data_IF_211939354254
#
_entry.id   IF_211939354254
#
_cell.length_a   1.000
_cell.length_b   1.000
_cell.length_c   1.000
_cell.angle_alpha   90.00
_cell.angle_beta   90.00
_cell.angle_gamma   90.00
#
_symmetry.space_group_name_H-M   'P 1'
#
loop_
_entity.id
_entity.type
_entity.pdbx_description
1 polymer ?
#
# COMPACT_ATOMS: atom_id res chain seq x y z
N UNK A 1 -31.43 -8.30 -17.42
CA UNK A 1 -30.80 -8.50 -15.99
C UNK A 1 -29.62 -7.62 -16.03
N UNK A 2 -29.20 -7.02 -15.27
CA UNK A 2 -28.03 -6.72 -14.75
C UNK A 2 -26.97 -7.92 -14.95
N UNK A 3 -25.74 -7.88 -14.89
CA UNK A 3 -24.47 -8.52 -15.38
C UNK A 3 -24.17 -8.34 -13.46
N UNK A 4 -23.57 -9.92 -12.92
CA UNK A 4 -23.39 -10.42 -12.04
C UNK A 4 -21.84 -9.14 -11.57
N UNK A 5 -22.10 -8.51 -10.43
CA UNK A 5 -21.05 -7.92 -9.81
C UNK A 5 -19.03 -8.84 -10.54
N UNK A 6 -18.55 -7.99 -11.00
CA UNK A 6 -17.18 -8.42 -11.51
C UNK A 6 -16.11 -9.11 -9.86
N UNK A 7 -16.08 -10.36 -9.42
CA UNK A 7 -15.53 -10.11 -8.18
C UNK A 7 -13.48 -9.54 -8.29
N UNK A 8 -13.20 -8.92 -7.62
CA UNK A 8 -11.63 -8.70 -7.81
C UNK A 8 -11.00 -8.44 -6.24
N UNK A 9 -10.04 -8.99 -5.92
CA UNK A 9 -8.65 -8.45 -4.79
C UNK A 9 -8.29 -7.86 -4.70
N UNK A 10 -8.35 -6.79 -3.86
CA UNK A 10 -7.46 -5.50 -3.24
C UNK A 10 -6.12 -5.59 -3.15
N UNK A 11 -4.59 -5.14 -3.70
CA UNK A 11 -3.50 -5.18 -2.53
C UNK A 11 -3.13 -4.08 -2.92
N UNK A 12 -2.86 -3.68 -1.24
CA UNK A 12 -3.33 -1.93 -0.99
C UNK A 12 -1.34 -2.02 -0.53
N UNK A 13 -0.49 -1.31 -1.55
CA UNK A 13 0.79 -0.77 -0.76
C UNK A 13 1.21 0.11 0.37
N UNK A 14 2.12 -0.31 1.19
CA UNK A 14 2.38 1.13 2.10
C UNK A 14 3.19 1.94 1.58
N UNK A 15 3.67 3.10 2.42
CA UNK A 15 4.32 4.01 2.15
C UNK A 15 3.58 5.47 2.87
N UNK A 16 2.70 5.11 3.99
CA UNK A 16 2.87 6.30 4.98
C UNK A 16 1.56 7.01 4.13
N UNK A 17 2.35 8.64 4.10
CA UNK A 17 0.98 9.63 3.60
C UNK A 17 0.94 9.55 2.13
N UNK A 18 1.81 8.77 1.34
CA UNK A 18 1.62 8.50 0.20
C UNK A 18 0.56 7.29 0.04
N UNK A 19 -0.21 6.96 0.62
CA UNK A 19 -1.59 6.33 1.13
C UNK A 19 -2.68 6.80 0.86
N UNK A 20 -2.25 8.56 1.05
CA UNK A 20 -3.49 9.24 0.63
C UNK A 20 -4.04 9.12 -0.83
N UNK A 21 -2.73 8.68 -2.10
CA UNK A 21 -3.36 8.04 -3.17
C UNK A 21 -4.04 7.08 -3.43
N UNK A 22 -3.88 5.66 -2.21
CA UNK A 22 -4.92 4.75 -2.26
C UNK A 22 -6.28 4.95 -1.79
N UNK A 23 -6.49 6.25 -1.02
CA UNK A 23 -7.56 6.51 -0.57
C UNK A 23 -8.71 6.84 -1.83
N UNK A 24 -8.01 7.70 -2.67
CA UNK A 24 -8.47 8.44 -3.74
C UNK A 24 -8.67 7.05 -4.71
N UNK A 25 -7.78 6.11 -5.04
CA UNK A 25 -7.99 4.84 -6.01
C UNK A 25 -9.02 4.27 -5.65
N UNK A 26 -9.40 4.16 -3.98
CA UNK A 26 -10.37 3.32 -3.46
C UNK A 26 -11.97 4.43 -3.72
N UNK A 27 -11.71 5.50 -3.23
CA UNK A 27 -12.92 5.95 -3.77
C UNK A 27 -13.60 5.92 -5.03
N UNK A 28 -13.02 5.96 -5.60
CA UNK A 28 -13.29 5.52 -7.43
C UNK A 28 -13.75 4.02 -7.72
N UNK A 29 -12.72 3.27 -7.13
CA UNK A 29 -13.31 1.86 -7.07
C UNK A 29 -14.83 1.64 -6.54
N UNK A 30 -14.75 2.23 -5.04
CA UNK A 30 -15.97 1.69 -4.57
C UNK A 30 -17.42 2.68 -5.07
N UNK A 31 -17.35 3.44 -6.36
CA UNK A 31 -18.37 4.00 -7.10
C UNK A 31 -18.38 2.47 -7.99
N UNK A 32 -17.35 1.98 -8.65
CA UNK A 32 -18.12 1.17 -8.99
C UNK A 32 -18.84 -0.54 -8.58
N UNK A 33 -18.17 -0.54 -6.67
CA UNK A 33 -18.91 -1.35 -6.03
C UNK A 33 -20.30 -1.25 -6.12
N UNK A 34 -20.60 0.47 -5.56
CA UNK A 34 -22.17 1.30 -5.50
C UNK A 34 -22.79 1.00 -6.44
N UNK A 35 -21.90 0.86 -7.51
CA UNK A 35 -23.14 0.59 -9.18
C UNK A 35 -23.49 -0.53 -9.38
N UNK A 36 -23.24 -1.59 -8.66
CA UNK A 36 -22.86 -3.24 -8.79
C UNK A 36 -22.47 -3.86 -10.13
N UNK A 37 -20.98 -3.54 -10.59
CA UNK A 37 -20.24 -3.60 -11.63
C UNK A 37 -19.07 -4.26 -10.70
N UNK A 38 -18.36 -3.95 -9.82
CA UNK A 38 -17.20 -4.61 -9.22
C UNK A 38 -17.75 -5.51 -7.87
N UNK A 39 -17.44 -6.27 -7.13
CA UNK A 39 -17.19 -7.10 -6.18
C UNK A 39 -15.91 -7.18 -5.27
N UNK A 40 -15.58 -6.66 -4.19
CA UNK A 40 -14.79 -6.81 -3.31
C UNK A 40 -14.54 -7.80 -2.55
N UNK A 41 -13.38 -8.79 -2.89
CA UNK A 41 -13.73 -10.54 -1.84
C UNK A 41 -12.94 -10.28 -1.14
N UNK A 42 -11.67 -9.44 -1.56
CA UNK A 42 -10.61 -9.82 0.03
C UNK A 42 -9.51 -8.59 -0.42
N UNK A 43 -8.62 -8.11 0.54
CA UNK A 43 -7.99 -6.68 0.68
C UNK A 43 -7.10 -7.38 1.61
N UNK A 44 -5.69 -7.27 0.70
CA UNK A 44 -4.46 -7.09 1.39
C UNK A 44 -3.94 -5.85 2.12
N UNK A 45 -2.79 -5.92 2.89
CA UNK A 45 -2.41 -4.32 2.79
C UNK A 45 -0.97 -4.61 3.75
N UNK A 46 -0.14 -3.66 3.62
CA UNK A 46 0.78 -3.27 4.62
C UNK A 46 0.92 -2.00 4.83
N UNK A 47 1.40 -1.79 6.02
CA UNK A 47 1.39 0.11 6.58
C UNK A 47 0.29 1.20 6.38
N UNK A 48 -0.10 1.95 5.84
CA UNK A 48 -0.75 2.47 5.29
C UNK A 48 -1.41 2.29 4.32
N UNK A 49 -1.25 1.05 3.66
CA UNK A 49 -2.18 0.00 3.19
C UNK A 49 -3.55 -0.33 4.06
N UNK A 50 -2.47 -1.12 4.78
CA UNK A 50 -3.51 -1.73 6.12
C UNK A 50 -4.33 -1.19 6.71
N UNK A 51 -4.37 0.34 6.81
CA UNK A 51 -5.40 1.26 7.30
C UNK A 51 -6.05 1.43 6.64
N UNK A 52 -5.86 1.84 5.27
CA UNK A 52 -6.68 2.17 3.91
C UNK A 52 -7.84 0.53 3.72
N UNK A 53 -7.63 -0.62 4.07
CA UNK A 53 -7.65 -2.13 3.40
C UNK A 53 -8.57 -2.12 4.67
N UNK A 54 -8.54 -2.25 6.38
CA UNK A 54 -9.51 -2.36 7.09
C UNK A 54 -10.44 -1.42 7.14
N UNK A 55 -9.99 -0.21 7.01
CA UNK A 55 -11.23 0.90 6.44
C UNK A 55 -12.11 0.86 5.90
N UNK A 56 -11.67 0.23 4.67
CA UNK A 56 -12.49 -0.21 3.38
C UNK A 56 -13.25 -0.96 4.13
N UNK A 57 -12.85 -2.27 4.69
CA UNK A 57 -13.80 -3.66 4.60
C UNK A 57 -14.27 -3.47 5.86
N UNK A 58 -13.85 -2.62 7.01
CA UNK A 58 -14.98 -2.22 7.69
C UNK A 58 -16.49 -1.23 7.48
N UNK A 59 -15.86 -0.52 6.37
CA UNK A 59 -17.44 0.35 5.88
C UNK A 59 -17.99 -0.22 5.22
N UNK A 60 -17.17 -1.65 4.67
CA UNK A 60 -17.99 -2.45 3.55
C UNK A 60 -19.40 -3.13 4.12
N UNK A 61 -18.29 -3.82 5.48
CA UNK A 61 -19.47 -4.77 6.18
C UNK A 61 -20.20 -4.14 6.74
N UNK A 62 -19.88 -2.86 7.11
CA UNK A 62 -21.50 -2.31 8.23
C UNK A 62 -22.39 -1.65 7.33
N UNK A 63 -22.17 -0.71 6.43
CA UNK A 63 -23.20 -0.06 5.39
C UNK A 63 -22.64 0.02 3.91
N UNK A 64 -21.74 -0.66 3.79
CA UNK A 64 -21.52 -0.51 2.05
C UNK A 64 -20.42 0.29 1.51
N UNK A 65 -20.75 0.59 -0.03
CA UNK A 65 -19.70 1.99 -0.35
C UNK A 65 -19.54 3.05 0.25
N UNK A 66 -20.48 3.64 0.58
CA UNK A 66 -20.63 5.12 0.91
C UNK A 66 -19.93 5.14 2.40
N UNK A 67 -20.11 4.48 3.42
CA UNK A 67 -19.59 4.26 4.48
C UNK A 67 -18.23 4.18 4.22
N UNK A 68 -17.27 3.20 3.56
CA UNK A 68 -16.03 2.95 3.26
C UNK A 68 -15.45 4.39 2.90
N UNK A 69 -16.28 4.99 1.97
CA UNK A 69 -15.63 5.95 1.40
C UNK A 69 -15.74 7.76 2.89
N UNK A 70 -16.39 7.22 3.20
CA UNK A 70 -17.03 8.16 4.52
C UNK A 70 -15.58 8.16 5.56
N UNK A 71 -15.43 6.23 6.02
CA UNK A 71 -14.15 6.44 6.93
C UNK A 71 -13.08 6.69 6.15
N UNK A 72 -12.34 6.37 5.30
CA UNK A 72 -11.12 6.80 4.58
C UNK A 72 -10.96 8.11 4.78
N UNK A 73 -12.20 9.09 4.19
CA UNK A 73 -12.24 10.75 4.53
C UNK A 73 -11.90 10.77 5.82
N UNK A 74 -12.65 10.43 6.36
CA UNK A 74 -12.72 10.99 8.25
C UNK A 74 -11.31 10.47 8.79
N UNK A 75 -10.60 9.36 8.18
CA UNK A 75 -9.12 8.91 8.95
C UNK A 75 -7.86 9.96 8.53
N UNK A 76 -8.18 9.75 6.90
CA UNK A 76 -7.03 10.96 6.50
C UNK A 76 -7.04 12.75 6.88
N UNK A 77 -8.19 13.08 7.67
CA UNK A 77 -8.50 14.10 7.79
C UNK A 77 -7.87 14.07 9.07
N UNK A 78 -8.12 12.79 10.12
CA UNK A 78 -7.42 12.96 10.95
C UNK A 78 -6.14 12.81 11.29
N UNK A 79 -5.56 12.07 10.69
CA UNK A 79 -4.36 12.37 9.77
C UNK A 79 -3.58 13.73 9.66
N UNK A 80 -3.86 14.58 8.95
CA UNK A 80 -3.59 15.77 9.15
C UNK A 80 -3.87 16.70 10.31
N UNK A 81 -5.02 16.06 11.02
CA UNK A 81 -5.16 17.23 12.62
C UNK A 81 -4.37 16.73 13.57
N UNK A 82 -3.83 15.38 13.47
CA UNK A 82 -3.18 14.79 14.89
C UNK A 82 -1.77 15.23 14.99
N UNK A 83 -1.30 15.91 13.51
CA UNK A 83 -0.28 16.68 13.49
C UNK A 83 0.84 15.36 13.66
N UNK A 84 0.87 13.83 13.13
CA UNK A 84 0.98 12.51 13.34
C UNK A 84 2.60 12.57 13.31
N UNK A 85 2.90 12.94 11.92
CA UNK A 85 4.31 12.46 11.44
C UNK A 85 5.41 13.89 10.84
N UNK A 86 5.29 14.96 12.62
CA UNK A 86 5.45 16.29 12.57
C UNK A 86 5.27 16.91 11.48
N UNK A 87 4.20 17.19 11.22
CA UNK A 87 2.79 18.25 10.24
C UNK A 87 2.81 19.82 11.10
N UNK A 88 3.61 19.93 11.91
CA UNK A 88 4.12 21.73 11.62
C UNK A 88 4.21 22.26 10.82
N UNK A 89 3.24 23.45 10.14
CA UNK A 89 3.95 23.81 8.86
C UNK A 89 4.98 24.74 9.05
N UNK A 90 5.60 24.93 10.34
CA UNK A 90 7.05 25.67 10.10
C UNK A 90 7.94 25.05 9.86
N UNK A 91 7.71 23.16 10.05
CA UNK A 91 8.78 22.36 9.93
C UNK A 91 8.66 21.81 8.28
N UNK A 92 7.49 21.60 7.63
CA UNK A 92 7.08 21.18 6.87
C UNK A 92 6.71 22.31 5.28
N UNK A 93 7.07 23.00 5.00
CA UNK A 93 7.27 24.38 4.40
C UNK A 93 5.88 23.76 3.47
N UNK A 94 4.71 24.91 3.29
CA UNK A 94 3.99 25.18 1.81
C UNK A 94 4.60 24.43 0.67
N UNK A 95 4.19 24.30 -0.27
CA UNK A 95 4.86 23.64 -1.28
C UNK A 95 5.56 24.81 -1.88
N UNK A 96 6.66 24.62 -2.41
CA UNK A 96 7.81 25.04 -2.97
C UNK A 96 6.72 26.40 -4.37
N UNK A 97 7.44 27.17 -4.32
CA UNK A 97 6.97 28.04 -5.32
C UNK A 97 6.86 27.62 -7.20
N UNK A 98 7.36 26.09 -7.09
CA UNK A 98 7.30 25.81 -8.46
C UNK A 98 6.34 24.29 -8.36
N UNK A 99 5.14 24.05 -7.15
CA UNK A 99 4.51 22.73 -7.02
C UNK A 99 5.45 21.63 -7.04
N UNK A 100 6.76 21.72 -6.00
CA UNK A 100 6.98 20.45 -5.77
C UNK A 100 7.02 20.09 -4.11
N UNK A 101 6.16 19.14 -4.07
CA UNK A 101 6.20 18.36 -2.77
C UNK A 101 7.38 17.60 -2.21
N UNK A 102 8.66 17.77 -2.84
CA UNK A 102 9.95 17.59 -2.57
C UNK A 102 10.18 18.29 -1.79
N UNK A 103 10.59 17.75 -0.26
CA UNK A 103 10.98 18.35 0.92
C UNK A 103 12.36 17.82 1.40
N UNK A 104 12.76 17.06 0.72
CA UNK A 104 14.35 16.62 0.67
C UNK A 104 15.59 17.99 0.71
N UNK A 105 14.75 18.79 0.35
CA UNK A 105 16.12 19.98 0.10
C UNK A 105 15.27 20.99 0.99
N UNK A 106 14.66 20.89 2.35
CA UNK A 106 14.29 21.89 3.55
C UNK A 106 15.34 21.76 4.21
N UNK A 107 16.46 22.80 5.19
CA UNK A 107 17.79 22.64 6.08
C UNK A 107 17.00 22.14 6.94
N UNK A 108 15.91 22.37 7.59
CA UNK A 108 15.16 21.80 8.93
C UNK A 108 14.73 20.27 8.62
N UNK A 109 14.20 20.20 7.51
CA UNK A 109 13.76 18.55 7.46
C UNK A 109 15.03 18.14 7.18
N UNK A 110 16.23 18.54 6.68
CA UNK A 110 17.33 17.62 6.72
C UNK A 110 18.10 17.59 8.02
N UNK A 111 18.07 18.48 8.91
CA UNK A 111 18.59 18.77 10.28
C UNK A 111 17.99 17.21 11.31
N UNK A 112 16.46 17.44 11.35
CA UNK A 112 15.79 16.90 12.12
C UNK A 112 15.59 15.26 11.80
N UNK A 113 16.09 15.10 10.18
CA UNK A 113 16.11 13.72 9.55
C UNK A 113 17.82 13.19 10.32
N UNK A 114 18.91 14.28 10.16
CA UNK A 114 20.15 13.74 10.58
C UNK A 114 19.98 13.59 11.77
N UNK A 115 19.17 14.04 12.81
CA UNK A 115 18.67 13.83 13.99
C UNK A 115 17.80 12.74 14.74
N UNK A 116 16.82 12.07 13.83
CA UNK A 116 16.18 10.39 13.36
C UNK A 116 17.01 9.71 13.41
N UNK A 117 18.28 9.51 12.93
CA UNK A 117 19.41 8.79 12.71
C UNK A 117 20.11 8.21 13.87
N UNK A 118 19.61 9.34 14.93
CA UNK A 118 21.01 9.19 16.00
C UNK A 118 19.90 8.91 17.48
N UNK A 119 18.73 9.39 17.21
CA UNK A 119 17.73 8.72 18.60
C UNK A 119 16.49 8.14 17.83
N UNK A 120 16.53 7.19 18.24
CA UNK A 120 15.46 6.22 18.01
C UNK A 120 14.36 6.31 18.99
N UNK A 121 13.28 5.32 18.26
CA UNK A 121 12.37 5.65 19.71
C UNK A 121 12.08 4.98 20.41
N UNK A 122 12.96 4.12 21.09
CA UNK A 122 13.53 3.36 22.08
C UNK A 122 14.34 4.34 23.27
N UNK A 123 14.99 5.60 22.55
CA UNK A 123 16.27 7.05 22.86
C UNK A 123 15.50 7.79 23.53
N UNK A 124 14.37 7.91 22.50
CA UNK A 124 13.73 9.29 22.30
C UNK A 124 12.79 9.36 23.90
N UNK A 125 13.52 10.18 24.97
CA UNK A 125 11.94 10.94 26.03
C UNK A 125 11.30 11.50 25.59
N UNK A 126 11.00 12.07 24.74
CA UNK A 126 9.79 12.46 24.27
C UNK A 126 9.37 12.08 22.95
N UNK A 127 9.42 10.19 23.26
CA UNK A 127 8.44 9.14 22.44
C UNK A 127 6.71 9.09 22.83
N UNK A 128 6.78 9.23 21.63
CA UNK A 128 4.73 9.38 21.50
C UNK A 128 4.33 8.27 20.53
N UNK A 129 3.60 6.99 21.13
CA UNK A 129 3.10 6.69 20.11
C UNK A 129 1.86 7.44 18.96
N UNK A 130 1.93 7.96 18.14
CA UNK A 130 0.89 8.79 17.57
C UNK A 130 -0.16 7.78 16.61
N UNK A 131 0.20 6.94 16.63
CA UNK A 131 -0.60 6.09 15.75
C UNK A 131 -1.50 5.31 16.32
N UNK A 132 -1.42 4.75 17.41
CA UNK A 132 -2.54 4.44 18.47
C UNK A 132 -3.50 4.72 18.57
N UNK A 133 -3.38 6.41 18.83
CA UNK A 133 -5.29 6.48 19.35
C UNK A 133 -5.61 7.01 17.71
N UNK A 134 -4.94 7.46 16.81
CA UNK A 134 -5.59 7.50 15.54
C UNK A 134 -6.53 6.07 15.26
N UNK A 135 -5.41 4.73 15.27
CA UNK A 135 -6.18 3.64 15.15
C UNK A 135 -7.40 3.47 16.06
N UNK A 136 -7.01 4.14 17.44
CA UNK A 136 -8.42 4.00 18.41
C UNK A 136 -9.21 4.87 18.01
N UNK A 137 -9.57 5.88 17.47
CA UNK A 137 -10.33 7.03 16.91
C UNK A 137 -10.84 6.18 15.61
N UNK A 138 -10.29 5.81 15.12
CA UNK A 138 -10.85 4.95 13.50
C UNK A 138 -11.47 3.87 13.63
N UNK A 139 -11.01 2.85 14.76
CA UNK A 139 -11.82 1.74 14.85
C UNK A 139 -12.28 1.20 16.69
N UNK A 140 -13.75 1.45 16.53
CA UNK A 140 -14.56 0.99 17.92
C UNK A 140 -14.23 -0.59 17.92
N UNK A 141 -14.05 -1.12 19.24
CA UNK A 141 -14.76 -2.06 19.76
C UNK A 141 -15.77 -2.82 18.37
N UNK A 142 -16.73 -2.19 18.56
CA UNK A 142 -17.90 -2.99 17.91
C UNK A 142 -17.55 -3.26 16.22
N UNK A 143 -16.54 -2.07 15.90
CA UNK A 143 -16.50 -2.20 14.01
C UNK A 143 -15.40 -3.18 14.30
N UNK A 144 -14.54 -3.37 15.19
CA UNK A 144 -13.48 -4.39 14.85
C UNK A 144 -14.28 -5.90 15.45
N UNK A 145 -15.22 -6.39 15.96
CA UNK A 145 -15.91 -7.16 16.29
C UNK A 145 -16.97 -7.95 14.93
N UNK A 146 -17.48 -6.57 14.11
CA UNK A 146 -18.43 -6.87 12.96
C UNK A 146 -17.37 -7.31 12.03
N UNK A 147 -16.17 -6.52 11.56
CA UNK A 147 -14.89 -6.69 10.47
C UNK A 147 -14.59 -8.52 10.57
N UNK A 148 -14.73 -8.76 12.08
CA UNK A 148 -14.32 -9.92 12.08
C UNK A 148 -14.98 -11.49 12.26
N UNK A 149 -16.54 -10.81 12.67
CA UNK A 149 -17.32 -11.95 11.89
C UNK A 149 -18.09 -12.28 10.65
N UNK A 150 -17.41 -11.42 9.67
CA UNK A 150 -17.68 -10.84 8.14
C UNK A 150 -17.02 -12.24 7.33
N UNK A 151 -17.72 -12.25 6.37
CA UNK A 151 -17.26 -13.69 5.76
C UNK A 151 -16.36 -13.04 4.09
N UNK A 152 -16.65 -11.91 4.40
CA UNK A 152 -16.26 -11.07 3.23
C UNK A 152 -16.92 -9.14 3.14
N UNK A 153 -16.10 -8.59 2.63
CA UNK A 153 -14.34 -9.08 2.24
C UNK A 153 -13.11 -9.96 3.14
N UNK A 154 -12.46 -10.61 2.95
CA UNK A 154 -11.38 -11.18 3.73
C UNK A 154 -10.15 -9.97 3.80
N UNK A 155 -9.88 -10.00 5.01
CA UNK A 155 -9.08 -9.07 5.01
C UNK A 155 -7.98 -9.90 5.63
N UNK A 156 -6.26 -9.18 4.97
CA UNK A 156 -4.78 -9.54 5.15
C UNK A 156 -4.17 -8.64 5.41
N UNK A 157 -3.41 -8.70 7.16
CA UNK A 157 -2.64 -7.68 7.48
C UNK A 157 -1.15 -8.27 7.52
N UNK A 158 -0.55 -7.99 6.42
CA UNK A 158 1.27 -8.10 6.69
C UNK A 158 1.84 -7.38 7.87
N UNK A 159 2.52 -7.94 8.66
CA UNK A 159 3.12 -7.56 9.61
C UNK A 159 4.90 -8.43 9.81
N UNK A 160 5.87 -7.85 10.26
CA UNK A 160 7.10 -8.37 9.94
C UNK A 160 7.48 -8.96 11.39
N UNK A 161 7.75 -9.76 11.54
CA UNK A 161 8.14 -10.92 13.51
C UNK A 161 9.66 -10.49 12.86
N UNK A 162 9.72 -9.13 13.89
CA UNK A 162 11.65 -9.57 14.18
C UNK A 162 12.51 -10.47 15.03
N UNK A 163 11.92 -11.79 15.47
CA UNK A 163 12.57 -12.43 16.37
C UNK A 163 12.79 -13.37 15.29
N UNK A 164 12.15 -13.56 14.35
CA UNK A 164 12.26 -15.05 13.67
C UNK A 164 12.46 -14.80 12.20
N UNK A 165 12.45 -13.39 11.72
CA UNK A 165 12.85 -13.03 10.26
C UNK A 165 11.78 -13.39 9.55
N UNK A 166 10.36 -13.17 9.87
CA UNK A 166 9.05 -14.05 9.66
C UNK A 166 7.91 -13.10 8.96
N UNK A 167 7.35 -12.83 7.68
CA UNK A 167 6.25 -12.93 7.12
C UNK A 167 4.95 -13.61 8.01
N UNK A 168 4.93 -12.51 9.13
CA UNK A 168 3.26 -12.97 9.70
C UNK A 168 1.87 -12.35 8.75
N UNK A 169 0.66 -12.98 8.89
CA UNK A 169 -0.03 -12.05 8.08
C UNK A 169 -1.52 -12.57 8.87
N UNK A 170 -1.92 -11.65 9.67
CA UNK A 170 -3.08 -11.70 10.58
C UNK A 170 -4.20 -11.25 9.07
N UNK A 171 -5.28 -11.86 9.88
CA UNK A 171 -7.11 -12.01 9.25
C UNK A 171 -8.10 -12.31 10.39
N UNK A 172 -8.84 -12.05 9.60
CA UNK A 172 -10.12 -12.77 10.58
C UNK A 172 -9.90 -13.91 10.85
N UNK A 173 -10.53 -14.33 12.24
CA UNK A 173 -11.21 -13.55 13.44
C UNK A 173 -10.23 -12.27 14.56
N UNK A 174 -8.58 -12.49 13.87
CA UNK A 174 -8.11 -12.17 14.81
C UNK A 174 -7.82 -10.73 14.32
N UNK A 175 -8.04 -9.88 13.68
CA UNK A 175 -7.71 -8.41 13.48
C UNK A 175 -8.06 -7.60 14.82
N UNK A 176 -7.19 -6.96 15.61
CA UNK A 176 -7.09 -6.06 16.55
C UNK A 176 -6.20 -4.91 16.19
N UNK A 177 -6.68 -3.88 16.97
CA UNK A 177 -5.92 -2.76 17.10
C UNK A 177 -4.21 -3.11 17.07
N UNK A 178 -3.64 -3.79 17.46
CA UNK A 178 -2.45 -4.04 17.76
C UNK A 178 -1.95 -4.93 16.75
N UNK A 179 -2.71 -5.55 15.74
CA UNK A 179 -2.48 -6.32 14.55
C UNK A 179 -2.35 -5.33 13.34
N UNK A 180 -2.96 -3.43 13.50
CA UNK A 180 -3.18 -2.52 12.59
C UNK A 180 -1.96 -1.86 12.76
N UNK A 181 -1.51 -1.93 14.35
CA UNK A 181 -0.61 -1.20 14.14
C UNK A 181 0.86 -1.76 14.16
N UNK A 182 0.92 -3.17 13.95
CA UNK A 182 2.00 -4.01 13.92
C UNK A 182 2.18 -3.61 12.74
N UNK A 183 1.20 -3.43 11.46
CA UNK A 183 1.47 -3.37 10.11
C UNK A 183 2.53 -2.42 9.86
N UNK A 184 1.87 -1.58 10.47
CA UNK A 184 2.28 0.27 10.42
C UNK A 184 3.45 0.73 11.60
N UNK A 185 4.37 -0.01 12.38
CA UNK A 185 4.84 0.31 12.78
C UNK A 185 6.68 0.12 12.46
N UNK A 186 6.78 0.79 11.71
CA UNK A 186 7.96 1.41 10.68
C UNK A 186 8.88 1.96 11.70
N UNK A 187 10.47 0.86 11.95
CA UNK A 187 10.99 0.63 13.32
C UNK A 187 11.70 2.09 13.40
N UNK A 188 12.05 3.12 12.29
CA UNK A 188 12.44 4.24 12.75
C UNK A 188 11.50 5.21 13.30
N UNK A 189 10.52 5.17 13.62
CA UNK A 189 9.38 5.99 13.89
C UNK A 189 8.18 5.59 14.97
N UNK A 190 8.51 4.24 15.17
CA UNK A 190 7.61 3.58 16.29
C UNK A 190 8.40 2.27 16.99
N UNK A 191 8.48 2.30 18.33
CA UNK A 191 8.28 1.05 19.35
C UNK A 191 8.11 -0.05 18.28
N UNK A 192 8.32 -1.39 18.09
CA UNK A 192 7.74 -2.70 17.56
C UNK A 192 6.19 -3.26 18.69
N UNK A 193 5.54 -3.48 18.22
CA UNK A 193 4.49 -3.57 18.83
C UNK A 193 4.27 -5.29 19.02
N UNK A 194 3.99 -5.70 20.58
CA UNK A 194 4.07 -6.57 20.97
C UNK A 194 2.72 -7.48 20.94
N UNK A 195 2.49 -7.84 20.59
CA UNK A 195 1.40 -9.22 19.99
C UNK A 195 1.87 -11.18 20.87
N UNK A 196 0.81 -11.09 21.89
CA UNK A 196 1.68 -12.51 22.28
C UNK A 196 2.84 -12.81 22.58
N UNK A 197 3.73 -11.71 23.32
CA UNK A 197 4.90 -11.50 23.46
C UNK A 197 6.36 -11.62 21.98
N UNK A 198 5.39 -11.50 21.33
CA UNK A 198 6.45 -11.45 19.79
C UNK A 198 6.31 -9.59 19.46
N UNK A 199 7.60 -9.33 18.96
CA UNK A 199 7.62 -8.20 18.46
C UNK A 199 7.52 -7.93 16.94
N UNK A 200 6.82 -7.13 16.66
CA UNK A 200 6.07 -7.06 15.12
C UNK A 200 6.65 -5.37 14.95
N UNK A 201 7.63 -5.40 13.63
CA UNK A 201 7.55 -3.93 12.92
C UNK A 201 6.52 -4.57 11.49
N UNK A 202 6.77 -3.17 11.14
CA UNK A 202 6.44 -2.79 9.53
C UNK A 202 6.13 -4.17 8.58
N UNK A 203 4.79 -4.10 8.05
CA UNK A 203 4.83 -5.64 7.28
C UNK A 203 5.82 -4.99 5.81
N UNK A 204 5.77 -3.97 5.51
CA UNK A 204 6.15 -3.78 4.15
C UNK A 204 7.83 -4.11 3.86
N UNK A 205 8.36 -4.27 5.30
CA UNK A 205 9.84 -5.30 4.94
C UNK A 205 9.51 -6.46 4.31
N UNK A 206 8.67 -7.54 4.62
CA UNK A 206 8.53 -8.32 3.85
C UNK A 206 7.40 -8.86 3.42
N UNK A 207 6.34 -7.99 3.03
CA UNK A 207 5.53 -8.35 2.03
C UNK A 207 4.37 -6.70 1.91
N UNK A 208 4.63 -6.03 0.82
CA UNK A 208 4.10 -4.86 0.08
C UNK A 208 3.66 -4.25 -0.58
N UNK A 209 2.62 -5.23 -0.67
CA UNK A 209 1.47 -5.79 0.14
C UNK A 209 1.82 -7.28 0.05
N UNK A 210 1.19 -8.09 0.62
CA UNK A 210 1.51 -9.80 0.53
C UNK A 210 0.09 -9.90 -0.64
N UNK A 211 0.41 -10.93 -1.44
CA UNK A 211 -0.22 -11.04 -2.74
C UNK A 211 -0.98 -12.49 -2.26
N UNK A 212 -0.07 -13.58 -2.10
CA UNK A 212 -0.39 -15.10 -1.73
C UNK A 212 -1.63 -14.98 -0.95
N UNK A 213 -1.82 -14.34 0.10
CA UNK A 213 -3.29 -14.68 0.51
C UNK A 213 -4.33 -14.35 -0.03
N UNK A 214 -4.23 -13.67 -1.06
CA UNK A 214 -5.33 -12.90 -2.09
C UNK A 214 -5.65 -14.54 -3.08
N UNK A 215 -4.74 -15.45 -3.00
CA UNK A 215 -5.25 -16.33 -4.42
C UNK A 215 -6.09 -17.19 -3.64
N UNK A 216 -7.17 -17.49 -4.83
CA UNK A 216 -8.20 -18.68 -4.24
C UNK A 216 -9.28 -17.55 -4.12
N UNK A 217 -9.46 -16.48 -3.71
CA UNK A 217 -10.55 -15.46 -3.41
C UNK A 217 -11.15 -14.91 -4.62
N UNK A 218 -10.28 -14.91 -5.59
CA UNK A 218 -10.79 -14.41 -7.16
C UNK A 218 -9.53 -14.75 -8.06
N UNK A 219 -9.53 -14.70 -9.64
CA UNK A 219 -8.45 -14.82 -10.23
C UNK A 219 -8.16 -13.34 -10.57
N UNK A 220 -9.00 -12.11 -10.36
CA UNK A 220 -8.20 -10.82 -10.96
C UNK A 220 -7.96 -10.10 -9.33
N UNK A 221 -6.66 -9.81 -9.44
CA UNK A 221 -6.23 -9.00 -8.37
C UNK A 221 -5.33 -7.49 -8.74
N UNK A 222 -5.59 -6.34 -7.96
CA UNK A 222 -5.74 -5.23 -8.88
C UNK A 222 -4.67 -4.59 -7.59
N UNK A 223 -3.78 -4.20 -7.81
CA UNK A 223 -2.62 -3.83 -6.66
C UNK A 223 -3.09 -1.61 -7.22
N UNK A 224 -3.12 -1.10 -5.61
CA UNK A 224 -2.49 0.37 -5.80
C UNK A 224 -1.27 0.03 -5.09
N UNK A 225 -0.72 0.87 -6.27
CA UNK A 225 1.12 0.88 -5.81
C UNK A 225 1.37 2.34 -5.52
N UNK A 226 1.94 2.94 -4.45
CA UNK A 226 2.61 4.13 -4.22
C UNK A 226 3.98 4.22 -4.51
N UNK A 227 4.69 3.58 -4.28
CA UNK A 227 6.31 3.28 -4.34
C UNK A 227 6.51 3.40 -5.73
N UNK A 228 8.03 4.66 -6.51
CA UNK A 228 8.44 4.35 -7.58
C UNK A 228 9.23 2.73 -7.78
N UNK A 229 9.17 2.27 -8.66
CA UNK A 229 9.33 0.97 -8.95
C UNK A 229 10.73 1.61 -9.78
N UNK A 230 10.71 2.60 -10.30
CA UNK A 230 12.21 3.28 -11.18
C UNK A 230 12.15 4.43 -10.91
N UNK A 231 13.65 4.89 -10.80
CA UNK A 231 13.91 6.41 -10.44
C UNK A 231 15.18 6.15 -11.32
N UNK A 232 14.95 7.47 -12.22
CA UNK A 232 16.05 7.63 -12.85
C UNK A 232 17.04 8.98 -12.18
N UNK A 233 17.99 8.82 -12.58
CA UNK A 233 19.47 9.89 -12.13
C UNK A 233 20.35 8.66 -11.32
N UNK A 234 21.50 9.68 -10.80
CA UNK A 234 22.87 9.03 -10.07
C UNK A 234 21.86 8.64 -8.92
N UNK A 235 22.65 7.40 -8.46
CA UNK A 235 22.25 7.16 -6.65
C UNK A 235 22.25 8.56 -5.59
N UNK A 236 21.53 7.89 -4.71
CA UNK A 236 21.71 9.22 -3.39
C UNK A 236 22.60 9.33 -2.54
N UNK A 237 23.29 10.70 -2.92
CA UNK A 237 24.73 10.71 -2.12
C UNK A 237 24.95 11.23 -0.41
N UNK A 238 23.57 11.27 0.48
CA UNK A 238 23.22 11.95 1.52
C UNK A 238 23.21 10.45 2.61
N UNK A 239 23.25 10.47 3.47
CA UNK A 239 23.01 9.32 4.26
C UNK A 239 21.47 8.95 4.46
N UNK A 240 20.70 9.77 4.88
CA UNK A 240 19.07 9.92 4.63
C UNK A 240 18.93 9.46 3.49
N UNK A 241 19.41 10.10 2.47
CA UNK A 241 18.59 9.42 1.30
C UNK A 241 18.65 8.37 0.22
N UNK A 242 19.98 7.91 1.15
CA UNK A 242 21.11 6.35 1.04
C UNK A 242 19.55 5.57 1.58
N UNK A 243 19.33 5.36 2.81
CA UNK A 243 18.64 5.03 4.01
C UNK A 243 17.05 4.74 2.91
N UNK A 244 16.55 5.86 2.53
CA UNK A 244 15.48 6.07 1.91
C UNK A 244 14.93 5.30 0.87
N UNK A 245 16.09 5.62 -0.20
CA UNK A 245 16.21 4.76 -1.66
C UNK A 245 16.31 2.84 -0.92
N UNK A 246 16.96 2.67 0.41
CA UNK A 246 17.07 1.41 0.67
C UNK A 246 15.74 0.65 1.16
N UNK A 247 15.13 1.90 2.00
CA UNK A 247 13.55 1.48 2.12
C UNK A 247 12.77 1.00 0.95
N UNK A 248 12.61 1.81 0.14
CA UNK A 248 12.37 1.64 -1.43
C UNK A 248 12.28 0.48 -2.08
N UNK A 249 13.77 0.34 -2.15
CA UNK A 249 13.93 -0.86 -3.06
C UNK A 249 13.56 -2.41 -1.71
N UNK A 250 13.37 -2.36 -0.53
CA UNK A 250 13.06 -3.63 0.24
C UNK A 250 11.89 -3.57 0.15
N UNK A 251 10.62 -2.30 0.20
CA UNK A 251 9.39 -2.48 0.13
C UNK A 251 9.13 -3.17 -1.22
N UNK A 252 9.52 -2.56 -2.36
CA UNK A 252 9.05 -3.01 -3.58
C UNK A 252 9.32 -4.14 -4.26
N UNK A 253 10.75 -5.07 -3.56
CA UNK A 253 11.32 -6.62 -3.40
C UNK A 253 10.34 -7.17 -3.39
N UNK A 254 10.10 -7.49 -2.35
CA UNK A 254 8.76 -8.31 -2.04
C UNK A 254 7.62 -8.79 -2.64
N UNK A 255 7.09 -7.39 -3.33
CA UNK A 255 5.61 -7.17 -4.18
C UNK A 255 6.44 -7.73 -5.32
N UNK A 256 7.04 -7.85 -6.07
CA UNK A 256 8.14 -7.87 -7.21
C UNK A 256 8.38 -9.52 -7.22
N UNK A 257 9.12 -10.01 -6.31
CA UNK A 257 9.19 -11.79 -6.04
C UNK A 257 8.06 -12.47 -5.98
N UNK A 258 6.37 -11.76 -5.68
CA UNK A 258 5.21 -12.16 -5.40
C UNK A 258 4.85 -12.15 -6.99
N UNK A 259 5.07 -11.45 -7.60
CA UNK A 259 4.35 -11.52 -8.88
C UNK A 259 5.64 -11.75 -10.26
N UNK A 260 6.87 -12.15 -9.66
CA UNK A 260 7.51 -13.10 -10.59
C UNK A 260 7.22 -14.41 -10.57
N UNK A 261 6.14 -15.09 -8.69
CA UNK A 261 6.06 -16.70 -8.92
C UNK A 261 4.24 -16.37 -9.30
N UNK A 262 3.90 -15.61 -9.23
CA UNK A 262 2.48 -15.38 -10.05
C UNK A 262 2.53 -16.14 -11.57
N UNK A 263 3.44 -14.87 -12.08
CA UNK A 263 3.40 -15.10 -13.55
C UNK A 263 4.05 -15.94 -14.49
N UNK A 264 5.33 -16.92 -12.90
CA UNK A 264 5.64 -18.23 -13.37
C UNK A 264 4.54 -19.66 -13.27
N UNK A 265 3.49 -19.40 -12.43
CA UNK A 265 2.42 -20.18 -12.14
C UNK A 265 1.67 -20.38 -13.36
N UNK A 266 1.34 -18.71 -14.14
CA UNK A 266 0.52 -18.76 -15.12
C UNK A 266 0.79 -19.15 -15.88
N UNK A 267 2.46 -18.84 -16.64
CA UNK A 267 2.97 -19.73 -17.43
C UNK A 267 3.15 -20.69 -17.67
N UNK A 268 3.07 -21.96 -16.40
CA UNK A 268 3.32 -23.08 -16.49
C UNK A 268 1.69 -23.60 -16.75
N UNK A 269 0.83 -23.13 -16.44
CA UNK A 269 -0.65 -23.25 -16.39
C UNK A 269 -1.03 -23.28 -17.91
N UNK A 270 -0.50 -22.00 -18.49
CA UNK A 270 -0.69 -21.92 -20.36
C UNK A 270 -0.19 -22.97 -21.03
N UNK A 271 0.72 -24.06 -20.69
CA UNK A 271 1.68 -25.21 -21.07
C UNK A 271 -0.22 -26.04 -21.51
N UNK A 272 -0.95 -26.02 -20.07
CA UNK A 272 -2.10 -27.40 -19.53
C UNK A 272 -3.28 -26.74 -20.69
N UNK A 273 -4.36 -27.44 -21.76
CA UNK A 273 -5.16 -26.60 -21.94
C UNK A 273 -5.67 -27.10 -20.59
N UNK A 274 -7.15 -26.34 -20.84
CA UNK A 274 -8.30 -25.78 -19.53
C UNK A 274 -8.82 -27.12 -19.11
N UNK A 275 -9.15 -28.16 -20.40
CA UNK A 275 -9.57 -29.54 -20.36
C UNK A 275 -8.85 -30.78 -19.92
N UNK A 276 -7.62 -30.55 -19.71
CA UNK A 276 -6.42 -31.41 -19.50
C UNK A 276 -6.46 -32.43 -18.07
N UNK A 277 -6.32 -33.71 -17.89
CA UNK A 277 -6.62 -34.53 -16.46
C UNK A 277 -5.88 -34.31 -15.59
N UNK A 278 -4.87 -33.47 -16.39
CA UNK A 278 -3.74 -33.32 -15.58
C UNK A 278 -3.12 -31.74 -14.68
N UNK A 279 -4.35 -30.98 -15.24
CA UNK A 279 -4.03 -29.76 -14.53
C UNK A 279 -4.53 -29.78 -13.22
N UNK A 280 -3.41 -29.24 -12.36
CA UNK A 280 -4.09 -29.25 -10.90
C UNK A 280 -5.17 -27.86 -10.74
N UNK A 281 -6.10 -28.88 -10.11
CA UNK A 281 -7.91 -28.37 -9.64
C UNK A 281 -7.81 -27.22 -8.88
N UNK A 282 -7.00 -26.80 -8.00
CA UNK A 282 -6.74 -25.56 -7.17
C UNK A 282 -6.04 -24.34 -7.80
N UNK A 283 -5.24 -24.88 -8.98
CA UNK A 283 -4.39 -23.40 -9.67
C UNK A 283 -5.64 -22.72 -10.80
N UNK A 284 -5.83 -21.79 -10.79
CA UNK A 284 -6.12 -20.97 -11.54
C UNK A 284 -5.21 -19.64 -12.60
N UNK A 285 -5.17 -19.72 -13.23
CA UNK A 285 -4.83 -17.93 -13.81
C UNK A 285 -5.26 -16.83 -12.83
N UNK A 286 -4.19 -16.13 -12.24
CA UNK A 286 -3.87 -14.80 -12.05
C UNK A 286 -4.50 -13.32 -12.71
N UNK A 287 -4.89 -12.39 -13.11
CA UNK A 287 -4.62 -11.82 -13.71
C UNK A 287 -4.63 -10.25 -13.06
N UNK A 288 -3.37 -10.03 -13.11
CA UNK A 288 -3.24 -9.19 -12.48
C UNK A 288 -3.07 -7.67 -13.48
N UNK A 289 -3.85 -6.42 -12.23
CA UNK A 289 -3.48 -5.17 -12.60
C UNK A 289 -3.61 -4.49 -12.01
N UNK A 290 -2.98 -2.92 -12.22
CA UNK A 290 -2.27 -2.59 -11.66
C UNK A 290 -2.74 -0.72 -11.68
N UNK A 291 -2.81 -0.39 -10.28
CA UNK A 291 -2.97 1.75 -10.21
C UNK A 291 -2.07 2.52 -10.07
N UNK A 292 -1.59 3.12 -10.35
CA UNK A 292 -0.20 3.71 -10.34
C UNK A 292 0.20 5.27 -11.08
N UNK A 293 0.75 5.60 -10.72
CA UNK A 293 1.41 6.83 -11.70
C UNK A 293 2.69 6.73 -10.98
N UNK A 294 3.88 6.22 -11.89
CA UNK A 294 4.68 6.47 -11.83
C UNK A 294 5.64 7.46 -12.29
N UNK A 295 5.38 8.76 -12.04
CA UNK A 295 5.51 9.90 -12.95
C UNK A 295 6.02 10.93 -11.02
N UNK A 296 4.21 10.62 -10.64
CA UNK A 296 4.13 11.31 -9.10
C UNK A 296 5.36 10.71 -8.37
N UNK A 297 5.37 9.28 -8.27
CA UNK A 297 6.18 8.47 -7.77
C UNK A 297 7.53 8.69 -7.17
N UNK A 298 8.12 9.08 -8.95
CA UNK A 298 9.18 9.51 -9.08
C UNK A 298 9.58 11.18 -8.27
N UNK A 299 8.75 11.95 -8.41
CA UNK A 299 8.89 13.30 -8.01
C UNK A 299 8.62 13.79 -6.36
N UNK A 300 7.78 12.32 -5.66
CA UNK A 300 7.71 12.08 -4.32
C UNK A 300 8.74 11.95 -3.62
N UNK A 301 9.18 12.92 -2.51
CA UNK A 301 10.53 12.28 -1.53
C UNK A 301 10.27 11.53 -0.75
N UNK A 302 11.13 11.13 -0.03
CA UNK A 302 10.64 10.69 1.20
C UNK A 302 10.23 11.11 2.58
N UNK A 303 10.79 12.06 2.83
CA UNK A 303 9.79 13.35 3.85
C UNK A 303 8.56 13.18 3.01
N UNK A 304 8.13 13.41 2.33
CA UNK A 304 6.46 13.56 1.87
C UNK A 304 5.74 12.35 2.07
N UNK A 305 6.31 11.53 2.34
CA UNK A 305 5.59 9.84 3.41
C UNK A 305 5.89 9.59 4.81
N UNK A 306 6.23 11.30 5.32
CA UNK A 306 5.72 11.31 6.53
C UNK A 306 5.08 13.33 7.01
N UNK A 307 4.48 13.83 6.03
CA UNK A 307 3.80 14.77 5.69
C UNK A 307 2.42 14.22 6.68
N UNK A 308 1.80 15.47 7.00
CA UNK A 308 0.74 15.54 7.39
C UNK A 308 -0.34 16.77 6.56
N UNK A 309 0.26 17.54 5.55
CA UNK A 309 0.11 18.71 5.22
C UNK A 309 -1.64 17.82 4.52
N UNK A 310 -2.70 19.00 4.49
CA UNK A 310 -4.25 18.32 4.27
C UNK A 310 -3.86 18.38 2.63
N UNK A 311 -2.90 19.43 2.40
CA UNK A 311 -2.79 20.40 0.53
C UNK A 311 -2.50 18.43 0.23
N UNK A 312 -0.92 18.20 0.68
CA UNK A 312 -0.26 17.17 0.01
C UNK A 312 -1.97 16.10 0.15
N UNK A 313 -2.05 16.04 1.44
CA UNK A 313 -3.25 14.89 1.65
C UNK A 313 -3.98 14.99 0.66
N UNK A 314 -5.00 15.67 0.35
CA UNK A 314 -5.96 16.07 -0.45
C UNK A 314 -5.39 15.92 -2.17
N UNK A 315 -4.24 16.15 -2.30
CA UNK A 315 -4.27 16.62 -3.72
C UNK A 315 -3.69 14.81 -3.95
N UNK A 316 -2.91 14.05 -3.10
CA UNK A 316 -2.64 12.73 -3.88
C UNK A 316 -3.70 12.04 -3.76
N UNK A 317 -5.12 12.51 -2.69
CA UNK A 317 -6.12 11.87 -3.06
C UNK A 317 -7.03 12.20 -4.47
N UNK A 318 -7.06 13.33 -4.88
CA UNK A 318 -7.18 13.45 -6.46
C UNK A 318 -6.71 13.20 -7.65
N UNK A 319 -5.43 13.06 -7.23
CA UNK A 319 -4.31 12.37 -8.07
C UNK A 319 -4.45 10.65 -8.39
N UNK A 320 -4.69 10.04 -7.09
CA UNK A 320 -5.44 8.59 -7.08
C UNK A 320 -6.67 8.47 -7.37
N UNK A 321 -8.02 9.41 -7.00
CA UNK A 321 -8.81 8.82 -7.45
C UNK A 321 -9.09 9.35 -9.17
N UNK A 322 -8.20 10.07 -10.00
CA UNK A 322 -8.24 10.52 -11.60
C UNK A 322 -7.46 9.17 -12.59
N UNK A 323 -6.38 8.59 -11.62
CA UNK A 323 -5.43 7.59 -11.98
C UNK A 323 -6.17 6.72 -11.68
N UNK A 324 -7.28 5.73 -11.11
CA UNK A 324 -8.39 4.77 -10.79
C UNK A 324 -9.14 5.08 -11.92
N UNK A 325 -10.06 6.57 -12.42
CA UNK A 325 -10.90 6.70 -13.48
C UNK A 325 -10.50 6.47 -14.71
N UNK A 326 -8.93 6.70 -15.29
CA UNK A 326 -8.49 6.79 -16.04
C UNK A 326 -7.72 4.96 -16.54
N UNK A 327 -7.38 4.20 -15.62
CA UNK A 327 -7.40 3.15 -15.14
C UNK A 327 -8.50 2.32 -15.84
N UNK A 328 -9.57 2.54 -15.07
CA UNK A 328 -11.27 2.05 -14.83
C UNK A 328 -11.52 2.05 -16.55
N UNK A 329 -11.56 3.31 -17.07
CA UNK A 329 -11.62 3.51 -18.51
C UNK A 329 -10.61 2.71 -19.46
N UNK A 330 -9.87 2.48 -19.43
CA UNK A 330 -8.58 1.77 -20.31
C UNK A 330 -8.94 0.21 -20.46
N UNK A 331 -9.20 -0.04 -18.77
CA UNK A 331 -8.94 -1.55 -18.31
C UNK A 331 -9.89 -2.16 -17.60
N UNK A 332 -10.99 -1.73 -17.27
CA UNK A 332 -12.30 -2.22 -16.71
C UNK A 332 -12.82 -3.29 -17.50
N UNK A 333 -12.84 -3.54 -18.74
CA UNK A 333 -12.95 -4.19 -19.51
C UNK A 333 -12.07 -5.76 -19.80
N UNK A 334 -11.09 -5.24 -19.31
CA UNK A 334 -9.53 -6.60 -18.73
C UNK A 334 -10.52 -7.33 -17.24
N UNK A 335 -10.85 -6.86 -16.74
CA UNK A 335 -11.45 -7.45 -15.68
C UNK A 335 -11.71 -8.83 -15.67
N UNK A 336 -11.50 -10.02 -15.56
CA UNK A 336 -12.23 -11.13 -15.66
C UNK A 336 -11.66 -12.51 -16.61
N UNK A 337 -11.10 -11.38 -17.63
CA UNK A 337 -10.40 -11.92 -19.23
C UNK A 337 -9.18 -11.82 -19.01
N UNK A 338 -8.31 -10.70 -18.93
CA UNK A 338 -6.97 -11.07 -18.81
C UNK A 338 -5.90 -10.35 -17.96
N UNK A 339 -4.71 -10.15 -17.72
CA UNK A 339 -4.09 -8.85 -17.21
C UNK A 339 -4.05 -7.85 -17.41
N UNK A 340 -4.20 -6.25 -17.23
CA UNK A 340 -3.83 -5.34 -17.38
C UNK A 340 -2.67 -5.13 -17.54
N UNK A 341 -1.71 -5.77 -16.62
CA UNK A 341 -0.27 -5.21 -16.16
C UNK A 341 0.65 -6.32 -17.21
N UNK A 342 1.36 -6.46 -17.81
CA UNK A 342 2.37 -7.07 -18.04
C UNK A 342 3.82 -6.72 -16.81
N UNK A 343 3.48 -7.54 -16.41
CA UNK A 343 4.42 -7.49 -14.79
C UNK A 343 5.45 -7.76 -15.66
N UNK A 344 6.34 -8.39 -16.43
CA UNK A 344 7.50 -8.97 -16.63
C UNK A 344 8.27 -7.24 -17.64
N UNK A 345 7.47 -7.00 -18.14
CA UNK A 345 7.69 -5.63 -19.13
C UNK A 345 7.91 -4.81 -18.42
N UNK A 346 7.01 -4.32 -17.25
CA UNK A 346 7.02 -3.11 -16.18
C UNK A 346 7.39 -3.08 -15.36
N UNK A 347 8.02 -4.74 -14.54
CA UNK A 347 8.78 -4.30 -13.50
C UNK A 347 9.63 -5.13 -13.12
N UNK A 348 9.72 -6.26 -13.70
CA UNK A 348 10.93 -7.72 -13.98
C UNK A 348 12.27 -6.98 -15.10
N UNK A 349 11.55 -6.99 -16.09
CA UNK A 349 12.49 -6.98 -17.56
C UNK A 349 12.99 -5.68 -17.91
N UNK A 350 12.96 -4.44 -17.32
CA UNK A 350 13.33 -3.03 -17.86
C UNK A 350 14.74 -3.33 -17.75
N UNK A 351 15.62 -3.69 -16.78
CA UNK A 351 16.94 -3.30 -16.43
C UNK A 351 17.69 -4.12 -18.09
N UNK A 352 17.21 -5.29 -18.16
CA UNK A 352 18.05 -5.95 -19.72
C UNK A 352 18.03 -4.97 -20.39
N UNK A 353 17.01 -4.21 -21.39
CA UNK A 353 16.93 -3.75 -22.47
C UNK A 353 17.70 -2.38 -22.61
N UNK A 354 18.65 -1.65 -21.41
CA UNK A 354 18.62 -0.45 -21.88
C UNK A 354 20.41 -0.99 -22.22
N UNK A 355 20.42 -0.16 -23.50
CA UNK A 355 22.11 -0.06 -24.21
C UNK A 355 22.76 0.47 -23.08
N UNK A 356 24.33 0.17 -22.84
CA UNK A 356 25.21 0.23 -22.15
C UNK A 356 25.57 2.01 -22.16
N UNK A 357 25.64 3.24 -21.72
CA UNK A 357 25.54 4.59 -22.03
C UNK A 357 27.14 4.45 -22.91
N UNK A 358 26.83 4.94 -23.78
CA UNK A 358 27.80 5.01 -24.87
C UNK A 358 28.83 5.74 -24.60
N UNK A 359 30.17 5.49 -24.31
CA UNK A 359 31.16 6.05 -23.67
C UNK A 359 31.61 7.34 -24.86
N UNK A 360 31.13 8.60 -24.30
CA UNK A 360 31.56 9.59 -25.32
C UNK A 360 33.46 9.76 -24.67
N UNK A 361 33.70 9.55 -25.86
CA UNK A 361 35.59 9.87 -25.64
C UNK A 361 35.91 11.03 -25.86
#
# INVERSE_FOLDING_TARGET
MAADPRPIALALQGGGSHGAFTWGALDRLLEEVEAGRLRITAISGASAGTLNAALTATGLVQGGPDLARQRLAAFWRGVAESGFLGGNPLFYGEPGPFGSFNLDTSPIAIALEMLSVVVSPYTNLFYRDALAPLIAAAFSDGDLAALNAAAAPRLFIGATDVANDARVVFSQPDITRDTLRASAALPTEFQAVSIDGVPFWDGGFLGNPPLSPLLGHTDDIVLVLVNAFRRSGMPPRSAPAIMDRLNEITFNASVVLELNAIEAINRLLAQFPEDAKHRPPDYRPIHIHAIRDDRLAARLGFQSKNSTSWLLLSELRDVGYRTAAHWLAAHGDDIGARSSLDVKAALIDPVLKAPPPSRRR
#
